data_IF_400827226986
#
_entry.id   IF_400827226986
#
_cell.length_a   1.000
_cell.length_b   1.000
_cell.length_c   1.000
_cell.angle_alpha   90.00
_cell.angle_beta   90.00
_cell.angle_gamma   90.00
#
_symmetry.space_group_name_H-M   'P 1'
#
loop_
_entity.id
_entity.type
_entity.pdbx_description
1 polymer ?
#
# COMPACT_ATOMS: atom_id res chain seq x y z
N UNK A 1 34.38 23.42 -16.23
CA UNK A 1 34.05 24.02 -14.70
C UNK A 1 33.67 22.70 -14.21
N UNK A 2 33.65 23.06 -13.09
CA UNK A 2 33.51 22.26 -12.14
C UNK A 2 31.67 21.44 -12.14
N UNK A 3 31.29 20.01 -12.19
CA UNK A 3 30.10 20.11 -12.10
C UNK A 3 29.40 19.11 -10.76
N UNK A 4 29.04 19.52 -10.11
CA UNK A 4 28.89 18.50 -8.59
C UNK A 4 28.25 17.10 -8.71
N UNK A 5 28.20 16.00 -8.08
CA UNK A 5 27.17 14.98 -7.85
C UNK A 5 26.24 15.42 -8.10
N UNK A 6 24.87 15.02 -8.48
CA UNK A 6 23.84 15.07 -8.95
C UNK A 6 22.33 14.21 -9.23
N UNK A 7 21.55 13.93 -8.35
CA UNK A 7 20.74 12.79 -8.52
C UNK A 7 19.51 14.04 -8.73
N UNK A 8 18.97 13.15 -9.73
CA UNK A 8 17.58 14.10 -10.27
C UNK A 8 16.56 13.07 -10.59
N UNK A 9 15.35 12.67 -9.58
CA UNK A 9 14.24 12.03 -9.08
C UNK A 9 13.45 12.31 -10.65
N UNK A 10 12.63 10.99 -11.38
CA UNK A 10 11.47 11.08 -11.84
C UNK A 10 9.80 11.99 -11.66
N UNK A 11 9.47 12.52 -12.06
CA UNK A 11 8.19 13.65 -11.63
C UNK A 11 7.62 12.38 -10.43
N UNK A 12 7.40 11.16 -10.79
CA UNK A 12 6.51 10.35 -10.13
C UNK A 12 7.31 9.84 -8.75
N UNK A 13 8.26 10.26 -8.34
CA UNK A 13 8.96 10.35 -6.80
C UNK A 13 9.37 11.31 -6.23
N UNK A 14 9.35 12.80 -7.56
CA UNK A 14 9.86 13.79 -7.02
C UNK A 14 9.09 14.35 -5.70
N UNK A 15 7.83 13.78 -5.97
CA UNK A 15 6.99 14.55 -4.56
C UNK A 15 6.93 13.67 -3.58
N UNK A 16 7.60 12.75 -3.52
CA UNK A 16 8.08 11.75 -2.15
C UNK A 16 9.12 13.30 -1.19
N UNK A 17 10.11 13.72 -1.96
CA UNK A 17 10.92 14.98 -1.19
C UNK A 17 9.96 16.09 -0.46
N UNK A 18 9.09 16.77 -1.63
CA UNK A 18 8.28 17.78 -1.11
C UNK A 18 7.05 17.38 -0.47
N UNK A 19 6.53 16.34 -0.10
CA UNK A 19 5.47 16.03 0.88
C UNK A 19 6.37 16.32 2.00
N UNK A 20 7.59 16.42 2.50
CA UNK A 20 7.82 16.85 3.66
C UNK A 20 7.66 18.31 4.39
N UNK A 21 8.06 19.20 3.05
CA UNK A 21 7.84 20.52 3.52
C UNK A 21 6.93 21.70 3.86
N UNK A 22 6.12 20.64 2.57
CA UNK A 22 4.31 21.84 2.96
C UNK A 22 3.37 21.49 4.26
N UNK A 23 3.28 22.87 4.86
CA UNK A 23 2.26 22.78 5.30
C UNK A 23 0.53 22.63 4.53
N UNK A 24 -0.19 21.76 5.15
CA UNK A 24 -1.09 21.62 3.99
C UNK A 24 -2.09 22.81 4.03
N UNK A 25 -2.29 23.68 2.90
CA UNK A 25 -2.85 24.92 2.72
C UNK A 25 -4.34 24.45 2.30
N UNK A 26 -5.42 24.96 2.26
CA UNK A 26 -6.36 24.13 2.24
C UNK A 26 -7.48 24.56 1.32
N UNK A 27 -6.56 25.63 0.23
CA UNK A 27 -7.55 26.47 -0.65
C UNK A 27 -6.76 26.05 -2.18
N UNK A 28 -7.11 25.18 -2.90
CA UNK A 28 -7.34 25.02 -4.49
C UNK A 28 -8.74 25.14 -4.77
N UNK A 29 -8.88 26.20 -5.51
CA UNK A 29 -9.98 26.17 -6.32
C UNK A 29 -10.53 25.43 -7.52
N UNK A 30 -11.99 24.43 -7.30
CA UNK A 30 -12.50 24.79 -8.95
C UNK A 30 -11.47 23.50 -9.40
N UNK A 31 -11.35 22.22 -9.37
CA UNK A 31 -11.90 20.83 -9.83
C UNK A 31 -12.51 20.15 -8.88
N UNK A 32 -13.39 19.39 -9.37
CA UNK A 32 -14.13 18.11 -8.49
C UNK A 32 -13.13 17.06 -8.91
N UNK A 33 -11.87 16.84 -8.29
CA UNK A 33 -11.17 16.28 -7.92
C UNK A 33 -11.22 15.56 -6.79
N UNK A 34 -11.40 14.08 -6.67
CA UNK A 34 -12.07 13.50 -5.44
C UNK A 34 -11.06 13.58 -4.37
N UNK A 35 -11.47 14.38 -3.44
CA UNK A 35 -10.75 15.26 -2.15
C UNK A 35 -9.98 13.88 -1.54
N UNK A 36 -10.30 12.52 -1.69
CA UNK A 36 -9.81 11.13 -1.32
C UNK A 36 -8.57 10.87 -2.13
N UNK A 37 -8.45 10.89 -3.38
CA UNK A 37 -7.01 11.03 -4.41
C UNK A 37 -5.94 12.39 -4.17
N UNK A 38 -6.41 13.29 -3.28
CA UNK A 38 -5.70 14.45 -3.30
C UNK A 38 -4.58 14.46 -2.22
N UNK A 39 -4.68 13.20 -1.21
CA UNK A 39 -3.60 13.63 0.04
C UNK A 39 -2.87 12.22 0.41
N UNK A 40 -1.76 12.65 0.77
CA UNK A 40 -0.53 11.89 1.10
C UNK A 40 -0.63 10.38 0.39
N UNK A 41 -0.12 10.70 -0.83
CA UNK A 41 -0.08 9.34 -1.71
C UNK A 41 1.27 8.48 -1.19
N UNK A 42 0.91 7.44 -0.84
CA UNK A 42 1.84 6.45 -0.88
C UNK A 42 2.36 6.28 -2.08
N UNK A 43 3.62 6.57 -2.42
CA UNK A 43 4.21 5.92 -3.91
C UNK A 43 4.74 4.85 -3.87
N UNK A 44 4.49 3.81 -4.60
CA UNK A 44 5.31 2.60 -5.18
C UNK A 44 5.82 2.91 -6.05
N UNK A 45 6.68 1.84 -5.88
CA UNK A 45 7.57 1.56 -7.14
C UNK A 45 7.78 0.38 -7.37
N UNK A 46 7.56 -0.14 -8.47
CA UNK A 46 8.00 -2.03 -9.29
C UNK A 46 9.51 -2.52 -9.72
N UNK A 47 9.77 -3.42 -9.34
CA UNK A 47 11.14 -4.47 -9.43
C UNK A 47 11.07 -3.66 -10.96
N UNK A 48 12.62 -3.51 -10.78
CA UNK A 48 13.51 -2.68 -12.02
C UNK A 48 12.80 -1.29 -12.20
N UNK A 49 11.99 -0.51 -11.81
CA UNK A 49 11.43 0.83 -12.29
C UNK A 49 12.19 1.32 -12.49
N UNK A 50 12.42 2.50 -13.07
CA UNK A 50 13.58 3.62 -12.94
C UNK A 50 12.68 4.66 -12.21
N UNK A 51 13.89 5.21 -10.86
CA UNK A 51 13.02 6.52 -9.78
C UNK A 51 13.77 7.78 -10.22
N UNK A 52 15.31 7.84 -10.62
CA UNK A 52 15.94 8.59 -11.00
C UNK A 52 16.92 8.26 -11.90
N UNK A 53 17.61 9.63 -12.45
CA UNK A 53 19.05 9.41 -12.88
C UNK A 53 20.13 10.11 -12.20
N UNK A 54 21.23 9.62 -11.86
CA UNK A 54 22.45 9.50 -11.45
C UNK A 54 23.48 10.22 -12.50
N UNK A 55 24.38 11.63 -12.08
CA UNK A 55 24.61 12.59 -12.87
C UNK A 55 26.45 12.13 -12.05
N UNK A 56 27.38 11.99 -12.43
CA UNK A 56 28.48 11.67 -11.29
C UNK A 56 29.61 13.21 -11.75
N UNK A 57 30.16 13.45 -10.43
CA UNK A 57 30.88 14.43 -10.38
C UNK A 57 32.28 14.60 -11.52
N UNK A 58 32.13 15.96 -12.26
CA UNK A 58 33.31 15.64 -13.60
C UNK A 58 34.43 16.47 -12.78
N UNK A 59 35.31 16.49 -12.64
CA UNK A 59 36.70 17.36 -12.24
C UNK A 59 36.82 18.36 -12.73
N UNK A 60 37.12 19.09 -12.01
CA UNK A 60 37.33 20.72 -12.96
C UNK A 60 38.68 20.34 -13.78
N UNK A 61 39.06 21.27 -14.66
CA UNK A 61 40.05 21.18 -15.59
C UNK A 61 41.26 22.30 -14.91
N UNK A 62 42.64 21.77 -14.74
CA UNK A 62 43.23 22.64 -13.87
C UNK A 62 43.60 24.09 -15.30
N UNK A 63 43.66 25.25 -13.72
CA UNK A 63 44.35 26.34 -14.37
C UNK A 63 45.67 26.36 -14.60
N UNK A 64 46.17 27.76 -14.87
CA UNK A 64 47.42 28.27 -14.73
C UNK A 64 47.11 29.82 -14.74
N UNK A 65 48.27 29.94 -13.31
CA UNK A 65 48.39 31.17 -13.13
C UNK A 65 49.03 32.26 -14.17
N UNK A 66 49.16 33.23 -13.69
CA UNK A 66 49.69 34.89 -14.13
C UNK A 66 51.50 34.44 -14.83
N UNK A 67 51.75 33.80 -13.68
CA UNK A 67 53.35 33.27 -13.34
C UNK A 67 53.59 31.51 -14.29
N UNK A 68 53.28 31.09 -14.68
CA UNK A 68 53.16 29.37 -15.55
C UNK A 68 52.40 28.66 -14.94
N UNK A 69 52.52 29.05 -13.60
CA UNK A 69 52.38 27.38 -12.49
C UNK A 69 50.99 26.66 -12.77
N UNK A 70 51.01 25.76 -12.73
CA UNK A 70 49.57 24.89 -12.12
C UNK A 70 49.19 25.03 -11.21
N UNK A 71 47.99 25.24 -11.40
CA UNK A 71 46.90 25.18 -10.14
C UNK A 71 45.71 23.98 -10.53
N UNK A 72 46.17 22.84 -9.70
CA UNK A 72 45.05 22.04 -9.69
C UNK A 72 43.67 22.11 -8.95
N UNK A 73 42.53 21.76 -9.70
CA UNK A 73 41.61 21.69 -9.82
C UNK A 73 41.06 21.28 -8.66
N UNK A 74 39.93 21.90 -7.57
CA UNK A 74 39.22 21.16 -6.64
C UNK A 74 38.91 19.96 -7.13
N UNK A 75 39.70 19.09 -5.82
CA UNK A 75 39.42 18.11 -6.13
C UNK A 75 37.50 17.70 -5.64
N UNK A 76 36.83 16.52 -6.18
CA UNK A 76 35.42 16.90 -6.50
C UNK A 76 35.12 16.44 -4.99
N UNK A 77 34.20 17.03 -4.54
CA UNK A 77 33.62 16.86 -3.27
C UNK A 77 32.43 15.77 -3.47
N UNK A 78 32.85 14.38 -2.70
CA UNK A 78 31.65 13.58 -2.86
C UNK A 78 30.36 13.42 -2.11
N UNK A 79 29.67 14.70 -1.92
CA UNK A 79 28.37 14.89 -1.19
C UNK A 79 27.28 14.85 -2.02
N UNK A 80 27.01 14.11 -2.32
CA UNK A 80 25.53 13.83 -2.98
C UNK A 80 24.51 14.04 -2.38
N UNK A 81 23.50 15.02 -2.31
CA UNK A 81 22.79 15.76 -1.52
C UNK A 81 21.61 14.63 -1.27
N UNK A 82 21.98 13.04 -2.03
CA UNK A 82 20.71 12.12 -1.93
C UNK A 82 21.43 11.23 -1.08
N UNK A 83 21.60 9.91 -0.62
CA UNK A 83 21.94 8.80 -0.43
C UNK A 83 20.40 7.96 -0.92
N UNK A 84 21.49 6.60 -1.18
CA UNK A 84 20.90 5.70 -1.84
C UNK A 84 20.41 3.93 -0.66
N UNK A 85 19.32 3.79 -0.20
CA UNK A 85 18.98 3.08 0.33
C UNK A 85 19.63 1.53 -0.12
N UNK A 86 19.43 0.48 0.94
CA UNK A 86 19.36 -0.66 0.10
C UNK A 86 18.88 -1.73 -0.82
N UNK A 87 17.68 -1.35 -1.46
CA UNK A 87 16.60 -1.61 -1.87
C UNK A 87 16.87 -0.67 -3.52
N UNK A 88 17.71 0.10 -3.54
CA UNK A 88 18.35 1.20 -4.57
C UNK A 88 19.64 -0.18 -5.72
N UNK A 89 20.04 0.56 -6.95
CA UNK A 89 20.77 0.47 -7.23
C UNK A 89 21.03 1.54 -8.64
N UNK A 90 22.14 1.42 -9.15
CA UNK A 90 22.76 2.44 -10.02
C UNK A 90 23.36 1.60 -11.43
N UNK A 91 22.24 1.47 -12.67
CA UNK A 91 22.95 0.54 -13.76
C UNK A 91 24.03 1.67 -14.28
N UNK A 92 24.29 0.65 -15.44
CA UNK A 92 25.47 0.88 -16.39
C UNK A 92 24.97 1.96 -16.85
N UNK A 93 23.63 2.44 -17.28
CA UNK A 93 23.10 3.26 -17.79
C UNK A 93 23.00 4.77 -16.87
N UNK A 94 23.65 4.63 -16.04
CA UNK A 94 23.71 5.59 -14.63
C UNK A 94 21.69 5.96 -14.35
N UNK A 95 21.21 4.66 -14.61
CA UNK A 95 19.84 5.37 -14.09
C UNK A 95 19.48 4.68 -12.71
N UNK A 96 18.78 4.70 -11.86
CA UNK A 96 18.84 5.10 -10.18
C UNK A 96 17.22 3.72 -10.73
N UNK A 97 17.26 2.78 -10.23
CA UNK A 97 16.41 1.74 -10.30
C UNK A 97 16.21 0.78 -8.68
N UNK A 98 14.76 0.49 -8.63
CA UNK A 98 14.49 -0.40 -7.50
C UNK A 98 14.88 -2.06 -7.46
N UNK A 99 15.25 -2.44 -6.87
CA UNK A 99 15.73 -4.30 -6.68
C UNK A 99 14.87 -4.82 -6.24
N UNK A 100 13.68 -3.67 -5.72
CA UNK A 100 11.97 -4.68 -5.26
C UNK A 100 11.07 -4.09 -5.48
N UNK A 101 10.27 -4.24 -5.84
CA UNK A 101 8.62 -3.59 -5.59
C UNK A 101 8.29 -2.73 -4.13
N UNK A 102 8.23 -1.73 -4.13
CA UNK A 102 7.86 -0.96 -2.46
C UNK A 102 7.22 -0.11 -2.19
N UNK A 103 7.15 0.56 -1.59
CA UNK A 103 6.87 1.96 -0.93
C UNK A 103 7.92 2.74 -1.17
N UNK A 104 7.97 4.08 -1.89
CA UNK A 104 9.32 5.25 -2.01
C UNK A 104 9.22 6.12 -0.77
N UNK A 105 10.45 6.34 0.10
CA UNK A 105 10.33 6.67 0.82
C UNK A 105 11.78 7.62 0.95
N UNK A 106 11.73 8.95 1.36
CA UNK A 106 12.65 9.73 1.44
C UNK A 106 12.70 9.74 3.29
N UNK A 107 13.73 9.88 3.43
CA UNK A 107 14.34 10.18 4.91
C UNK A 107 15.62 10.51 5.17
N UNK A 108 16.61 11.58 6.27
CA UNK A 108 17.50 11.53 6.36
C UNK A 108 18.25 11.99 5.02
N UNK A 109 17.94 12.69 4.22
CA UNK A 109 18.48 12.44 2.59
C UNK A 109 19.03 11.42 2.17
N UNK A 110 18.19 10.27 2.76
CA UNK A 110 18.08 9.02 1.57
C UNK A 110 17.02 8.48 1.29
N UNK A 111 17.19 8.12 -0.34
CA UNK A 111 15.58 7.45 -0.54
C UNK A 111 16.25 5.93 -0.73
N UNK A 112 15.35 5.48 -0.40
CA UNK A 112 14.92 3.73 0.19
C UNK A 112 13.38 3.37 -0.83
N UNK A 113 13.34 2.28 -0.96
CA UNK A 113 12.22 1.03 -0.85
C UNK A 113 11.92 0.45 0.09
N UNK A 114 10.71 0.04 0.85
CA UNK A 114 10.11 -1.03 1.46
C UNK A 114 8.73 -1.51 1.15
N UNK A 115 9.40 -2.72 0.69
CA UNK A 115 8.80 -4.02 0.27
C UNK A 115 7.40 -4.32 1.63
N UNK A 116 7.45 -4.13 2.36
CA UNK A 116 6.82 -4.24 3.37
C UNK A 116 6.08 -2.69 4.06
N UNK A 117 5.06 -2.07 4.35
CA UNK A 117 4.86 -0.70 4.91
C UNK A 117 3.80 -1.21 5.49
N UNK A 118 3.91 -0.13 6.56
CA UNK A 118 2.70 -0.12 7.99
C UNK A 118 2.48 1.38 8.02
N UNK A 119 0.75 1.53 7.89
CA UNK A 119 0.16 2.74 8.67
C UNK A 119 -0.01 2.60 9.97
N UNK A 120 -0.08 3.70 10.55
CA UNK A 120 -0.15 3.53 12.16
C UNK A 120 -1.52 3.40 12.86
N UNK A 121 -2.04 4.05 11.76
CA UNK A 121 -3.44 4.09 12.05
C UNK A 121 -4.47 4.38 10.99
N UNK A 122 -5.79 5.23 11.17
CA UNK A 122 -6.81 4.86 10.11
C UNK A 122 -6.44 5.17 8.71
N UNK A 123 -6.90 4.45 7.55
CA UNK A 123 -7.19 4.90 5.93
C UNK A 123 -8.49 6.49 6.00
N UNK A 124 -7.92 7.49 6.01
CA UNK A 124 -8.81 8.44 5.97
C UNK A 124 -8.75 9.55 5.32
N UNK A 125 -9.06 10.61 5.20
CA UNK A 125 -8.69 11.86 4.27
C UNK A 125 -6.75 12.18 4.63
N UNK A 126 -6.31 12.28 5.60
CA UNK A 126 -4.96 12.05 5.90
C UNK A 126 -4.02 11.23 5.41
N UNK A 127 -4.77 9.94 4.74
CA UNK A 127 -3.84 8.98 4.11
C UNK A 127 -4.53 9.02 2.41
N UNK A 128 -5.48 9.24 2.07
CA UNK A 128 -6.18 8.92 0.89
C UNK A 128 -6.25 7.37 0.32
N UNK A 129 -6.80 7.50 -0.80
CA UNK A 129 -6.82 6.10 -1.40
C UNK A 129 -5.46 5.29 -1.51
N UNK A 130 -5.27 4.24 -1.17
CA UNK A 130 -4.17 3.45 -1.29
C UNK A 130 -3.85 2.56 -2.30
N UNK A 131 -3.04 2.95 -2.99
CA UNK A 131 -2.24 1.93 -4.06
C UNK A 131 -0.94 1.33 -4.12
N UNK A 132 -0.96 0.14 -3.30
CA UNK A 132 0.09 -0.34 -2.36
C UNK A 132 0.50 -1.30 -3.52
N UNK A 133 1.70 -1.34 -4.01
CA UNK A 133 2.64 -2.68 -4.97
C UNK A 133 3.92 -2.69 -3.92
N UNK A 134 3.88 -4.02 -3.35
CA UNK A 134 5.21 -4.34 -2.61
C UNK A 134 4.63 -5.96 -2.30
N UNK A 135 5.53 -6.38 -1.04
CA UNK A 135 5.03 -7.72 -0.47
C UNK A 135 4.06 -7.63 0.62
N UNK A 136 3.79 -6.39 1.55
CA UNK A 136 2.86 -6.46 2.79
C UNK A 136 2.35 -5.31 2.72
N UNK A 137 1.04 -4.80 2.79
CA UNK A 137 0.26 -3.89 3.63
C UNK A 137 0.22 -4.10 4.76
N UNK A 138 0.74 -3.37 6.13
CA UNK A 138 -0.03 -3.39 7.42
C UNK A 138 -1.13 -1.99 7.84
N UNK A 139 -1.86 -2.25 8.26
CA UNK A 139 -2.88 -1.14 8.05
C UNK A 139 -3.52 -1.25 10.13
N UNK A 140 -2.96 -0.60 10.98
CA UNK A 140 -2.95 -1.01 12.16
C UNK A 140 -4.38 0.03 12.58
N UNK A 141 -5.25 0.71 11.94
CA UNK A 141 -6.93 0.89 12.22
C UNK A 141 -7.56 0.77 11.72
N UNK A 142 -8.53 1.16 11.28
CA UNK A 142 -9.85 1.17 10.30
C UNK A 142 -9.44 1.81 9.18
N UNK A 143 -10.09 1.18 7.81
CA UNK A 143 -11.01 1.68 6.73
C UNK A 143 -11.82 2.38 6.63
N UNK A 144 -12.00 3.70 6.89
CA UNK A 144 -12.96 4.75 6.76
C UNK A 144 -13.96 4.91 5.35
N UNK A 145 -14.86 5.62 5.45
CA UNK A 145 -16.09 5.53 5.27
C UNK A 145 -15.64 6.29 3.55
N UNK A 146 -16.07 4.91 2.84
CA UNK A 146 -15.96 5.29 1.46
C UNK A 146 -14.56 5.23 0.53
N UNK A 147 -13.28 4.99 1.63
CA UNK A 147 -11.83 4.84 1.20
C UNK A 147 -11.95 3.53 -0.14
N UNK A 148 -10.69 3.22 -0.37
CA UNK A 148 -10.30 2.12 -1.02
C UNK A 148 -8.90 1.55 -0.82
N UNK A 149 -8.74 0.38 -1.06
CA UNK A 149 -7.52 -0.11 -0.26
C UNK A 149 -7.10 -0.65 -1.46
N UNK A 150 -6.19 -0.93 -1.82
CA UNK A 150 -5.55 -1.90 -3.05
C UNK A 150 -4.27 -2.25 -2.86
N UNK A 151 -3.95 -3.73 -2.47
CA UNK A 151 -2.73 -4.34 -2.45
C UNK A 151 -2.37 -4.95 -3.62
N UNK A 152 -1.47 -5.27 -4.19
CA UNK A 152 -1.18 -6.28 -4.90
C UNK A 152 -0.37 -7.43 -4.45
N UNK A 153 0.16 -7.19 -3.31
CA UNK A 153 0.83 -7.65 -2.14
C UNK A 153 -0.49 -8.56 -1.33
N UNK A 154 0.25 -9.05 -0.06
CA UNK A 154 -0.52 -9.39 0.99
C UNK A 154 -1.17 -8.10 1.94
N UNK A 155 -2.50 -8.26 2.76
CA UNK A 155 -3.10 -7.09 3.39
C UNK A 155 -3.20 -7.46 4.87
N UNK A 156 -2.53 -6.90 5.93
CA UNK A 156 -3.18 -6.91 7.01
C UNK A 156 -4.16 -5.97 7.29
N UNK A 157 -5.13 -5.92 8.13
CA UNK A 157 -5.62 -4.72 8.60
C UNK A 157 -6.36 -5.58 10.51
N UNK A 158 -5.34 -4.41 11.08
CA UNK A 158 -5.86 -4.48 12.74
C UNK A 158 -7.40 -3.80 13.49
N UNK A 159 -7.48 -3.33 12.13
CA UNK A 159 -9.06 -2.20 12.31
C UNK A 159 -9.96 -3.15 11.88
N UNK A 160 -11.48 -2.30 11.16
CA UNK A 160 -12.47 -2.19 11.23
C UNK A 160 -12.34 -1.57 9.63
N UNK A 161 -13.87 -1.57 9.11
CA UNK A 161 -13.99 -1.04 8.02
C UNK A 161 -15.54 -0.27 7.91
N UNK A 162 -15.69 0.96 7.67
CA UNK A 162 -16.84 1.50 7.51
C UNK A 162 -17.54 1.28 6.03
N UNK A 163 -18.49 1.82 6.02
CA UNK A 163 -19.72 1.58 4.76
C UNK A 163 -18.84 2.17 3.49
N UNK A 164 -19.20 1.82 2.28
CA UNK A 164 -18.36 2.14 1.22
C UNK A 164 -17.35 1.86 1.07
N UNK A 165 -17.13 1.10 2.12
CA UNK A 165 -15.37 0.41 1.23
C UNK A 165 -14.78 -0.13 0.53
N UNK A 166 -14.10 -0.04 -0.45
CA UNK A 166 -13.51 -1.01 -1.26
C UNK A 166 -12.14 -1.80 -0.96
N UNK A 167 -12.07 -2.91 -0.63
CA UNK A 167 -10.81 -3.68 -0.25
C UNK A 167 -10.36 -4.61 -1.91
N UNK A 168 -9.52 -4.66 -2.29
CA UNK A 168 -9.11 -5.48 -3.48
C UNK A 168 -7.39 -6.03 -3.14
N UNK A 169 -7.42 -7.30 -3.19
CA UNK A 169 -5.74 -7.89 -2.20
C UNK A 169 -5.71 -9.23 -3.27
N UNK A 170 -4.47 -9.10 -4.51
CA UNK A 170 -3.92 -9.66 -4.94
C UNK A 170 -3.02 -11.24 -4.15
N UNK A 171 -2.46 -11.16 -2.82
CA UNK A 171 -2.19 -12.01 -1.73
C UNK A 171 -3.23 -11.96 -0.78
N UNK A 172 -2.62 -12.40 0.01
CA UNK A 172 -3.77 -13.05 1.10
C UNK A 172 -4.34 -11.97 2.33
N UNK A 173 -5.43 -12.15 2.92
CA UNK A 173 -5.89 -10.67 3.52
C UNK A 173 -5.95 -11.43 5.08
N UNK A 174 -5.44 -10.86 6.19
CA UNK A 174 -5.94 -10.80 7.04
C UNK A 174 -6.31 -9.72 8.08
N UNK A 175 -7.85 -9.71 8.18
CA UNK A 175 -8.67 -9.51 9.11
C UNK A 175 -9.08 -9.17 10.49
N UNK A 176 -7.89 -8.69 11.83
CA UNK A 176 -8.67 -8.66 13.08
C UNK A 176 -9.46 -8.16 13.63
N UNK A 177 -10.48 -6.54 12.41
CA UNK A 177 -11.31 -6.30 13.22
C UNK A 177 -12.85 -6.70 11.82
N UNK A 178 -13.50 -6.06 12.46
CA UNK A 178 -14.88 -6.59 12.14
C UNK A 178 -14.58 -5.14 10.35
N UNK A 179 -15.14 -6.31 9.52
CA UNK A 179 -15.72 -5.46 7.92
C UNK A 179 -17.22 -5.38 8.26
N UNK A 180 -17.66 -4.23 8.05
CA UNK A 180 -18.79 -3.80 7.95
C UNK A 180 -19.29 -2.73 6.95
N UNK A 181 -20.34 -3.04 6.36
CA UNK A 181 -21.36 -2.04 6.16
C UNK A 181 -21.84 -2.57 4.45
N UNK A 182 -22.99 -2.10 4.47
CA UNK A 182 -24.08 -2.60 3.10
C UNK A 182 -23.86 -2.43 1.92
N UNK A 183 -22.20 -0.86 1.37
CA UNK A 183 -22.08 -0.79 0.72
C UNK A 183 -20.25 -1.52 0.12
N UNK A 184 -19.94 -1.77 1.48
CA UNK A 184 -18.75 -2.21 1.53
C UNK A 184 -18.58 -3.54 0.77
N UNK A 185 -17.45 -3.75 -0.10
CA UNK A 185 -16.77 -4.90 -1.28
C UNK A 185 -15.25 -5.28 -0.75
N UNK A 186 -14.96 -6.30 -0.29
CA UNK A 186 -13.75 -7.26 -0.11
C UNK A 186 -13.72 -8.45 -1.26
N UNK A 187 -12.57 -8.37 -2.00
CA UNK A 187 -12.08 -8.47 -2.96
C UNK A 187 -10.10 -9.60 -2.83
N UNK A 188 -10.53 -10.86 -2.71
CA UNK A 188 -9.16 -11.34 -2.69
C UNK A 188 -8.93 -12.75 -3.28
N UNK A 189 -8.18 -12.61 -3.70
CA UNK A 189 -7.69 -13.75 -5.08
C UNK A 189 -6.59 -14.64 -3.98
N UNK A 190 -6.17 -14.32 -3.58
CA UNK A 190 -5.32 -15.24 -2.29
C UNK A 190 -6.52 -16.42 -1.64
N UNK A 191 -6.26 -16.35 0.09
CA UNK A 191 -6.76 -16.93 1.15
C UNK A 191 -6.89 -15.46 2.29
N UNK A 192 -7.90 -16.19 2.88
CA UNK A 192 -8.45 -14.96 3.86
C UNK A 192 -8.95 -15.12 4.99
N UNK A 193 -8.33 -14.15 6.31
CA UNK A 193 -8.56 -15.08 7.35
C UNK A 193 -9.02 -13.64 7.99
N UNK A 194 -10.26 -13.98 8.53
CA UNK A 194 -11.30 -12.66 8.99
C UNK A 194 -11.71 -12.92 10.43
N UNK A 195 -11.91 -12.18 11.09
CA UNK A 195 -13.06 -11.81 12.48
C UNK A 195 -14.21 -12.39 12.47
N UNK A 196 -14.76 -11.30 11.68
CA UNK A 196 -15.82 -11.37 11.16
C UNK A 196 -16.67 -10.02 10.11
N UNK A 197 -17.71 -10.35 9.59
CA UNK A 197 -18.09 -9.90 8.53
C UNK A 197 -19.78 -9.47 8.85
N UNK A 198 -20.41 -8.33 8.61
CA UNK A 198 -21.77 -7.61 8.77
C UNK A 198 -21.98 -6.83 7.93
N UNK A 199 -22.95 -7.38 7.22
CA UNK A 199 -23.59 -6.29 6.44
C UNK A 199 -22.77 -5.98 5.14
N UNK A 200 -21.81 -7.04 4.80
CA UNK A 200 -20.49 -6.55 3.55
C UNK A 200 -20.61 -7.81 2.93
N UNK A 201 -19.89 -7.12 1.70
CA UNK A 201 -19.84 -8.74 0.11
C UNK A 201 -18.22 -8.77 0.26
N UNK A 202 -18.53 -10.42 0.80
CA UNK A 202 -17.13 -10.59 0.24
C UNK A 202 -16.71 -11.76 -1.07
N UNK A 203 -16.06 -11.69 -1.59
CA UNK A 203 -15.35 -12.76 -3.14
C UNK A 203 -13.60 -12.84 -2.56
N UNK A 204 -13.41 -14.08 -2.87
CA UNK A 204 -12.81 -15.28 -2.12
C UNK A 204 -12.22 -15.72 -2.86
N UNK A 205 -11.48 -15.76 -3.68
CA UNK A 205 -10.85 -17.12 -4.84
C UNK A 205 -9.86 -18.30 -4.08
N UNK A 206 -9.12 -17.97 -2.81
CA UNK A 206 -8.73 -18.66 -2.18
C UNK A 206 -9.75 -19.63 -1.43
N UNK A 207 -9.29 -20.05 0.26
CA UNK A 207 -9.79 -20.45 0.85
C UNK A 207 -10.56 -19.49 2.02
N UNK A 208 -10.98 -19.20 2.89
CA UNK A 208 -11.92 -18.41 3.84
C UNK A 208 -12.04 -18.76 5.50
N UNK A 209 -10.99 -18.78 5.91
CA UNK A 209 -11.24 -18.38 7.62
C UNK A 209 -12.18 -17.71 8.58
N UNK A 210 -13.23 -17.78 9.27
CA UNK A 210 -13.80 -16.99 9.81
C UNK A 210 -13.84 -16.95 11.71
N UNK A 211 -13.29 -16.26 12.20
CA UNK A 211 -12.99 -16.63 13.54
C UNK A 211 -14.17 -16.71 14.33
N UNK A 212 -15.12 -15.57 14.19
CA UNK A 212 -16.13 -15.14 14.76
C UNK A 212 -17.76 -15.11 14.42
N UNK A 213 -17.60 -14.64 13.66
CA UNK A 213 -19.05 -14.84 12.08
C UNK A 213 -19.21 -14.13 11.14
N UNK A 214 -20.14 -14.56 10.23
CA UNK A 214 -20.31 -14.10 8.84
C UNK A 214 -22.07 -13.25 9.19
N UNK A 215 -22.55 -12.40 9.06
CA UNK A 215 -23.92 -11.92 9.59
C UNK A 215 -23.97 -10.99 8.32
N UNK A 216 -25.28 -11.19 7.80
CA UNK A 216 -26.14 -10.71 6.68
C UNK A 216 -24.97 -10.06 5.86
N UNK A 217 -24.64 -11.55 5.28
CA UNK A 217 -23.23 -10.66 3.90
C UNK A 217 -23.36 -11.79 3.36
N UNK A 218 -23.12 -11.47 2.23
CA UNK A 218 -23.07 -11.77 0.47
C UNK A 218 -21.71 -12.25 0.24
N UNK A 219 -21.64 -13.46 0.79
CA UNK A 219 -20.23 -14.45 0.82
C UNK A 219 -20.02 -15.51 -0.50
N UNK A 220 -19.00 -15.18 -1.54
CA UNK A 220 -19.12 -15.98 -2.76
C UNK A 220 -17.21 -16.68 -2.38
N UNK A 221 -16.71 -18.05 -2.37
CA UNK A 221 -15.73 -18.11 -2.11
C UNK A 221 -14.98 -19.25 -3.20
N UNK A 222 -14.21 -19.03 -3.69
CA UNK A 222 -14.28 -20.43 -4.71
C UNK A 222 -13.10 -22.00 -3.80
N UNK A 223 -12.96 -21.60 -3.12
CA UNK A 223 -12.52 -23.07 -1.77
C UNK A 223 -13.23 -23.28 -1.44
N UNK A 224 -12.31 -23.27 0.44
CA UNK A 224 -14.04 -23.48 1.52
C UNK A 224 -13.73 -22.77 2.31
N UNK A 225 -14.87 -22.86 2.78
CA UNK A 225 -15.00 -21.90 4.27
C UNK A 225 -14.99 -22.53 5.71
N UNK A 226 -14.30 -22.25 6.63
CA UNK A 226 -13.99 -22.63 7.56
C UNK A 226 -13.89 -21.90 8.77
N UNK A 227 -15.45 -21.92 9.22
CA UNK A 227 -16.09 -21.13 10.82
C UNK A 227 -15.78 -22.01 11.84
N UNK A 228 -14.63 -22.79 12.23
CA UNK A 228 -14.98 -23.62 13.39
C UNK A 228 -14.15 -23.09 14.54
N UNK A 229 -13.39 -22.00 14.66
CA UNK A 229 -13.13 -20.61 15.32
C UNK A 229 -14.16 -19.83 16.42
N UNK A 230 -13.50 -19.33 17.28
CA UNK A 230 -14.25 -18.48 18.24
C UNK A 230 -15.50 -19.28 18.16
N UNK A 231 -16.84 -17.99 18.48
CA UNK A 231 -18.02 -18.32 17.76
C UNK A 231 -18.58 -19.19 17.09
N UNK A 232 -17.70 -19.13 15.21
CA UNK A 232 -18.00 -19.86 14.69
C UNK A 232 -19.55 -19.98 13.72
N UNK A 233 -20.28 -18.68 13.86
CA UNK A 233 -21.66 -18.25 13.75
C UNK A 233 -21.79 -18.26 12.06
N UNK A 234 -22.72 -18.94 11.75
CA UNK A 234 -23.02 -18.46 9.90
C UNK A 234 -24.56 -17.93 10.27
N UNK A 235 -24.78 -16.47 9.72
CA UNK A 235 -26.75 -16.38 9.64
C UNK A 235 -26.78 -14.94 8.91
N UNK A 236 -28.08 -15.13 8.02
CA UNK A 236 -28.68 -13.62 7.67
C UNK A 236 -27.96 -13.72 5.87
N UNK A 237 -28.02 -13.71 5.60
CA UNK A 237 -27.72 -13.42 3.49
C UNK A 237 -27.46 -14.69 2.86
N UNK A 238 -26.68 -14.58 2.16
CA UNK A 238 -26.03 -15.97 1.31
C UNK A 238 -24.44 -15.91 1.23
N UNK A 239 -24.37 -17.23 1.44
CA UNK A 239 -22.99 -17.76 1.66
C UNK A 239 -23.07 -18.97 1.14
N UNK A 240 -21.94 -18.74 -0.49
CA UNK A 240 -21.26 -19.57 -1.28
C UNK A 240 -20.37 -20.06 -1.17
N UNK A 241 -19.46 -21.71 -1.21
CA UNK A 241 -18.62 -21.67 -1.69
C UNK A 241 -18.38 -22.68 -2.85
N UNK A 242 -17.56 -23.12 -3.37
CA UNK A 242 -17.51 -24.28 -4.00
C UNK A 242 -16.85 -25.65 -3.96
N UNK A 243 -16.34 -25.84 -2.75
CA UNK A 243 -15.67 -26.86 -2.14
C UNK A 243 -16.50 -27.03 -0.71
N UNK A 244 -16.21 -26.87 0.47
CA UNK A 244 -16.99 -27.44 1.74
C UNK A 244 -17.62 -26.24 2.83
N UNK A 245 -18.23 -26.12 3.24
CA UNK A 245 -18.69 -24.87 4.43
C UNK A 245 -18.83 -25.73 5.57
N UNK A 246 -17.67 -25.56 6.54
CA UNK A 246 -17.78 -26.07 8.28
C UNK A 246 -17.98 -24.36 8.78
N UNK A 247 -18.79 -24.40 9.88
CA UNK A 247 -18.94 -23.75 11.00
C UNK A 247 -19.53 -24.54 12.20
N UNK A 248 -19.64 -23.91 13.02
CA UNK A 248 -20.05 -24.29 14.59
C UNK A 248 -21.75 -24.34 14.55
N UNK A 249 -22.19 -22.53 14.61
CA UNK A 249 -23.02 -22.70 14.54
C UNK A 249 -23.91 -21.60 13.08
N UNK A 250 -24.88 -22.79 12.68
CA UNK A 250 -25.44 -22.48 10.99
C UNK A 250 -26.98 -21.68 11.91
N UNK A 251 -27.80 -20.51 11.16
CA UNK A 251 -28.77 -19.96 11.44
C UNK A 251 -28.53 -19.45 12.98
N UNK A 252 -29.81 -18.67 13.57
CA UNK A 252 -29.72 -18.10 14.86
C UNK A 252 -31.44 -18.24 15.24
N UNK A 253 -31.04 -18.25 16.59
CA UNK A 253 -32.89 -18.37 16.94
C UNK A 253 -33.65 -17.64 16.45
N UNK A 254 -33.62 -16.34 16.46
CA UNK A 254 -34.56 -15.02 15.39
C UNK A 254 -35.45 -15.86 14.44
N UNK A 255 -35.00 -17.09 13.95
CA UNK A 255 -35.31 -17.77 12.42
C UNK A 255 -34.50 -16.63 11.61
N UNK A 256 -33.85 -16.05 11.07
CA UNK A 256 -32.90 -15.02 10.51
C UNK A 256 -33.05 -15.82 8.67
N UNK A 257 -33.80 -15.79 7.96
CA UNK A 257 -33.17 -16.63 6.57
C UNK A 257 -31.91 -16.57 6.29
N UNK A 258 -31.67 -17.81 6.08
CA UNK A 258 -29.80 -17.80 5.63
C UNK A 258 -30.00 -18.58 4.55
N UNK A 259 -28.98 -18.30 3.04
CA UNK A 259 -29.29 -18.99 2.05
C UNK A 259 -27.64 -19.82 1.95
N UNK A 260 -27.40 -21.53 1.98
CA UNK A 260 -25.71 -21.84 2.25
C UNK A 260 -26.17 -22.72 1.06
N UNK A 261 -25.03 -22.63 -0.09
CA UNK A 261 -24.95 -22.72 -1.25
C UNK A 261 -23.28 -23.80 -1.26
N UNK A 262 -22.74 -25.15 -0.94
CA UNK A 262 -21.63 -25.21 -1.04
C UNK A 262 -22.05 -26.76 -2.34
#
# INVERSE_FOLDING_TARGET
PFVPEKIELLEKFAKVISFQDEPVDLQDKEERKDIREIHRKIVCAEENEIIGKWYPPIPGLDGVNVFGETLQAPQPSSQSQIRLGENLFIDEEKSIRAKQSGVVIYHQNTIDIFPEYEIKGDVDFSVGNIDFIGKKLIIKGDVKFGFKVKAKGDLEIYGGTENKVLIEVEGNLLCDGIIRGEQTKVKVKGKAEIKGVEHAKLEVLGDLVVKNYLIFSETFVSGKIEANAGKGIIYGGVVKACDVIEAKILGNETHTSTKILA
#
